data_IF_201150303389
#
_entry.id   IF_201150303389
#
_cell.length_a   1.000
_cell.length_b   1.000
_cell.length_c   1.000
_cell.angle_alpha   90.00
_cell.angle_beta   90.00
_cell.angle_gamma   90.00
#
_symmetry.space_group_name_H-M   'P 1'
#
loop_
_entity.id
_entity.type
_entity.pdbx_description
1 polymer ?
#
# COMPACT_ATOMS: atom_id res chain seq x y z
N UNK A 1 -7.03 17.10 -1.68
CA UNK A 1 -5.62 16.24 -1.91
C UNK A 1 -4.66 17.21 -2.03
N UNK A 2 -3.30 17.19 -1.58
CA UNK A 2 -2.25 17.64 -1.63
C UNK A 2 -1.51 17.11 -2.46
N UNK A 3 -1.10 17.54 -3.35
CA UNK A 3 0.03 17.16 -4.73
C UNK A 3 1.18 17.64 -4.30
N UNK A 4 1.94 16.67 -4.36
CA UNK A 4 3.99 17.12 -4.30
C UNK A 4 4.52 16.32 -5.49
N UNK A 5 5.62 17.23 -6.44
CA UNK A 5 6.32 16.40 -7.13
C UNK A 5 7.71 16.57 -6.86
N UNK A 6 8.54 15.23 -6.78
CA UNK A 6 10.03 15.01 -6.22
C UNK A 6 10.47 15.01 -7.36
N UNK A 7 12.04 15.86 -7.20
CA UNK A 7 12.73 15.50 -8.41
C UNK A 7 13.45 13.88 -8.90
N UNK A 8 13.28 13.05 -7.87
CA UNK A 8 13.69 11.74 -8.13
C UNK A 8 13.26 10.71 -7.43
N UNK A 9 13.37 9.46 -7.74
CA UNK A 9 12.81 8.35 -6.62
C UNK A 9 13.43 8.25 -5.32
N UNK A 10 14.23 8.44 -5.33
CA UNK A 10 15.12 9.36 -3.85
C UNK A 10 15.02 10.21 -3.16
N UNK A 11 14.80 11.29 -3.63
CA UNK A 11 13.98 12.52 -2.79
C UNK A 11 12.66 12.18 -2.26
N UNK A 12 11.92 11.30 -3.01
CA UNK A 12 10.49 11.03 -2.46
C UNK A 12 10.25 10.24 -1.89
N UNK A 13 11.42 9.05 -1.59
CA UNK A 13 11.48 8.08 -0.69
C UNK A 13 12.19 8.44 0.95
N UNK A 14 13.12 9.56 0.88
CA UNK A 14 13.21 10.20 1.98
C UNK A 14 11.91 11.06 2.68
N UNK A 15 11.53 11.93 2.03
CA UNK A 15 9.93 12.56 2.12
C UNK A 15 8.90 11.35 2.60
N UNK A 16 9.07 10.09 1.77
CA UNK A 16 7.81 9.57 2.73
C UNK A 16 8.18 8.77 3.77
N UNK A 17 9.76 8.29 4.28
CA UNK A 17 10.17 7.53 5.52
C UNK A 17 10.16 8.97 6.34
N UNK A 18 10.27 10.12 6.11
CA UNK A 18 10.40 11.08 7.09
C UNK A 18 9.14 11.43 7.59
N UNK A 19 8.00 11.45 6.84
CA UNK A 19 6.50 11.33 6.64
C UNK A 19 6.42 10.42 7.99
N UNK A 20 6.65 9.09 7.57
CA UNK A 20 5.96 8.03 8.56
C UNK A 20 6.56 8.27 9.61
N UNK A 21 8.02 8.24 9.85
CA UNK A 21 8.91 8.27 11.06
C UNK A 21 8.04 9.46 11.98
N UNK A 22 7.24 10.65 11.22
CA UNK A 22 6.87 11.67 12.17
C UNK A 22 5.57 11.34 12.64
N UNK A 23 4.61 10.34 11.55
CA UNK A 23 3.40 10.37 12.03
C UNK A 23 3.82 9.04 13.66
N UNK A 24 4.80 8.43 13.49
CA UNK A 24 4.78 7.33 14.94
C UNK A 24 5.46 8.48 15.53
N UNK A 25 6.38 8.98 15.68
CA UNK A 25 6.41 10.06 16.87
C UNK A 25 5.56 10.84 17.06
N UNK A 26 4.78 11.26 16.51
CA UNK A 26 3.41 11.83 17.25
C UNK A 26 2.91 11.08 17.80
N UNK A 27 2.10 9.76 17.50
CA UNK A 27 1.19 8.66 18.03
C UNK A 27 2.44 7.14 17.83
N UNK A 28 3.02 7.25 19.17
CA UNK A 28 3.89 5.59 18.77
C UNK A 28 3.32 4.30 18.98
N UNK A 29 1.58 4.40 18.94
CA UNK A 29 0.78 3.56 18.62
C UNK A 29 -0.21 3.10 17.73
N UNK A 30 0.49 3.90 16.88
CA UNK A 30 0.17 4.10 15.34
C UNK A 30 -0.65 2.62 14.58
N UNK A 31 -1.75 2.86 13.92
CA UNK A 31 -1.85 1.62 13.32
C UNK A 31 -1.46 2.34 11.87
N UNK A 32 -0.50 1.30 10.90
CA UNK A 32 -0.20 1.59 9.86
C UNK A 32 -0.66 0.58 8.63
N UNK A 33 -0.65 1.12 7.41
CA UNK A 33 -0.83 0.35 6.52
C UNK A 33 0.00 0.34 5.02
N UNK A 34 0.92 -0.11 5.23
CA UNK A 34 1.80 -0.18 4.01
C UNK A 34 1.56 -0.69 2.69
N UNK A 35 2.24 -0.35 1.30
CA UNK A 35 1.97 -1.40 0.13
C UNK A 35 3.03 -1.69 0.14
N UNK A 36 3.33 -2.92 -0.53
CA UNK A 36 4.54 -3.66 -0.72
C UNK A 36 4.97 -3.04 -2.46
N UNK A 37 5.84 -3.70 -2.94
CA UNK A 37 6.49 -3.11 -4.35
C UNK A 37 7.52 -2.22 -4.41
N UNK A 38 8.15 -2.25 -5.69
CA UNK A 38 9.69 -1.23 -6.07
C UNK A 38 9.38 0.27 -5.34
N UNK A 39 7.63 0.57 -5.57
CA UNK A 39 7.98 1.97 -5.28
C UNK A 39 8.75 2.73 -3.71
N UNK A 40 7.75 1.82 -3.01
CA UNK A 40 8.28 2.56 -1.25
C UNK A 40 9.56 1.75 -0.62
N UNK A 41 9.75 0.68 -1.25
CA UNK A 41 10.76 -0.16 -0.77
C UNK A 41 11.97 0.98 -0.35
N UNK A 42 12.50 1.94 -0.79
CA UNK A 42 13.64 2.63 -0.32
C UNK A 42 13.53 3.85 1.21
N UNK A 43 12.13 3.75 0.75
CA UNK A 43 11.41 4.59 2.34
C UNK A 43 11.50 3.04 3.67
N UNK A 44 11.61 2.07 3.29
CA UNK A 44 10.97 1.37 4.11
C UNK A 44 12.26 0.90 4.49
N UNK A 45 13.81 0.73 3.95
CA UNK A 45 14.78 0.56 3.91
C UNK A 45 15.68 1.74 5.00
N UNK A 46 14.91 2.85 5.02
CA UNK A 46 15.34 4.69 5.34
C UNK A 46 14.41 4.10 6.83
N UNK A 47 13.56 3.84 6.63
CA UNK A 47 12.76 3.29 8.22
C UNK A 47 13.66 2.78 9.13
N UNK A 48 13.83 1.54 8.35
CA UNK A 48 14.90 0.51 9.19
C UNK A 48 15.87 0.65 10.00
N UNK A 49 16.37 1.68 8.51
CA UNK A 49 17.98 2.50 9.20
C UNK A 49 17.61 2.97 10.62
N UNK A 50 16.85 3.86 10.29
CA UNK A 50 16.48 4.74 11.62
C UNK A 50 16.04 4.56 12.87
N UNK A 51 15.37 3.20 12.39
CA UNK A 51 15.08 2.03 13.93
C UNK A 51 16.24 1.59 14.50
N UNK A 52 17.04 0.85 13.69
CA UNK A 52 18.74 0.33 14.12
C UNK A 52 19.33 1.31 14.59
N UNK A 53 19.33 2.61 13.83
CA UNK A 53 20.15 3.55 14.57
C UNK A 53 19.34 4.39 16.17
N UNK A 54 18.56 4.02 16.33
CA UNK A 54 17.75 4.17 18.12
C UNK A 54 17.14 5.53 17.86
N UNK A 55 16.98 6.01 16.00
CA UNK A 55 16.28 7.34 15.81
C UNK A 55 14.53 7.18 15.66
N UNK A 56 14.50 5.40 15.79
CA UNK A 56 12.67 5.59 15.14
C UNK A 56 12.81 4.56 16.38
N UNK A 57 11.60 4.71 17.53
CA UNK A 57 10.90 3.66 17.86
C UNK A 57 9.43 2.86 17.82
N UNK A 58 9.77 1.76 17.10
CA UNK A 58 8.47 0.96 16.09
C UNK A 58 8.01 0.11 17.46
N UNK A 59 8.75 -0.21 18.52
CA UNK A 59 8.06 -1.00 19.46
C UNK A 59 6.66 -1.00 20.01
N UNK A 60 5.93 -0.22 19.60
CA UNK A 60 4.57 0.33 20.08
C UNK A 60 3.16 0.32 18.37
N UNK A 61 4.21 0.51 17.64
CA UNK A 61 3.55 0.61 16.24
C UNK A 61 2.70 -1.04 16.14
N UNK A 62 1.42 -0.79 15.10
CA UNK A 62 1.04 -1.73 14.46
C UNK A 62 0.74 -1.86 13.08
N UNK A 63 0.64 -2.52 12.39
CA UNK A 63 1.06 -2.81 10.93
C UNK A 63 -0.36 -3.98 10.40
N UNK A 64 -1.03 -2.90 9.62
CA UNK A 64 -1.71 -3.90 8.70
C UNK A 64 -1.42 -4.15 7.75
N UNK A 65 -1.53 -5.66 6.96
CA UNK A 65 -1.03 -5.76 5.47
C UNK A 65 -2.62 -5.84 4.67
N UNK A 66 -1.78 -4.74 3.75
CA UNK A 66 -2.60 -4.19 2.41
C UNK A 66 -3.78 -5.23 1.70
N UNK A 67 -2.78 -6.08 1.42
CA UNK A 67 -3.30 -6.99 0.14
C UNK A 67 -2.39 -8.33 0.11
N UNK A 68 -2.33 -9.53 -0.54
CA UNK A 68 -1.74 -10.70 -0.68
C UNK A 68 -2.48 -11.23 -1.70
N UNK A 69 -1.75 -11.97 -2.61
CA UNK A 69 -1.73 -13.26 -3.52
C UNK A 69 -2.39 -14.32 -2.61
N UNK A 70 -3.94 -14.59 -3.47
CA UNK A 70 -4.19 -16.02 -2.71
C UNK A 70 -3.45 -17.39 -2.86
N UNK A 71 -3.34 -17.80 -1.94
CA UNK A 71 -2.85 -18.85 -1.86
C UNK A 71 -0.50 -18.55 -1.68
N UNK A 72 -0.60 -17.26 -1.11
CA UNK A 72 0.81 -16.90 -0.62
C UNK A 72 0.90 -16.22 0.55
N UNK A 73 2.19 -16.33 0.94
CA UNK A 73 1.85 -15.49 2.36
C UNK A 73 3.31 -14.92 2.09
N UNK A 74 3.83 -14.57 3.58
CA UNK A 74 5.00 -14.18 4.35
C UNK A 74 6.22 -14.73 3.92
N UNK A 75 5.98 -15.76 4.15
CA UNK A 75 7.45 -16.97 3.63
C UNK A 75 7.40 -17.21 2.61
N UNK A 76 6.60 -16.70 1.26
CA UNK A 76 6.56 -17.24 -0.16
C UNK A 76 7.26 -15.94 -0.66
N UNK A 77 8.50 -16.30 -1.64
CA UNK A 77 9.40 -15.17 -2.19
C UNK A 77 7.83 -14.77 -3.16
N UNK A 78 7.97 -13.61 -3.73
CA UNK A 78 7.20 -12.84 -4.55
C UNK A 78 5.81 -12.57 -3.95
N UNK A 79 5.45 -12.90 -2.19
CA UNK A 79 4.06 -12.16 -1.47
C UNK A 79 4.40 -10.98 -1.53
N UNK A 80 3.31 -10.31 -1.33
CA UNK A 80 3.33 -8.66 -0.64
C UNK A 80 3.72 -8.72 0.96
N UNK A 81 3.69 -9.75 1.49
CA UNK A 81 4.64 -9.29 2.78
C UNK A 81 5.81 -9.74 2.96
N UNK A 82 5.98 -10.97 1.79
CA UNK A 82 7.61 -11.40 1.60
C UNK A 82 8.82 -10.36 1.33
N UNK A 83 8.12 -8.97 0.76
CA UNK A 83 9.00 -7.96 0.79
C UNK A 83 8.98 -6.70 2.09
N UNK A 84 7.92 -6.40 2.52
CA UNK A 84 7.51 -6.02 3.89
C UNK A 84 8.51 -6.65 4.62
N UNK A 85 8.57 -7.80 4.99
CA UNK A 85 9.55 -8.66 6.21
C UNK A 85 10.89 -8.32 5.66
N UNK A 86 11.43 -8.59 4.45
CA UNK A 86 12.44 -8.36 3.76
C UNK A 86 13.09 -6.26 4.39
N UNK A 87 12.55 -6.24 3.87
CA UNK A 87 12.72 -4.23 3.46
C UNK A 87 12.49 -3.60 4.44
N UNK A 88 11.78 -3.77 6.02
CA UNK A 88 11.09 -3.18 7.01
C UNK A 88 11.05 -3.84 8.30
N UNK A 89 10.08 -4.76 8.35
CA UNK A 89 9.66 -5.63 9.27
C UNK A 89 11.30 -6.36 9.83
N UNK A 90 11.71 -7.09 9.39
CA UNK A 90 12.38 -8.06 9.63
C UNK A 90 14.08 -7.31 10.02
N UNK A 91 14.13 -6.37 9.37
CA UNK A 91 15.47 -5.01 9.47
C UNK A 91 14.80 -4.61 10.84
N UNK A 92 13.62 -3.25 11.26
CA UNK A 92 13.55 -3.03 12.16
C UNK A 92 13.27 -3.57 13.41
N UNK A 93 13.02 -4.79 13.47
CA UNK A 93 12.54 -5.81 14.48
C UNK A 93 11.31 -5.56 14.89
N UNK A 94 10.72 -5.20 14.23
CA UNK A 94 9.13 -5.92 14.00
C UNK A 94 8.76 -6.76 14.84
N UNK A 95 7.78 -6.73 15.96
CA UNK A 95 7.70 -8.22 16.40
C UNK A 95 6.37 -8.76 15.74
N UNK A 96 6.33 -10.02 15.96
CA UNK A 96 5.11 -10.68 15.04
C UNK A 96 3.81 -10.21 15.42
N UNK A 97 3.52 -10.23 17.02
CA UNK A 97 2.45 -9.38 17.43
C UNK A 97 1.84 -8.10 17.27
N UNK A 98 2.61 -7.86 16.16
CA UNK A 98 2.57 -5.79 15.80
C UNK A 98 2.27 -6.09 14.55
N UNK A 99 1.95 -7.24 13.42
CA UNK A 99 1.36 -7.26 12.38
C UNK A 99 -0.08 -8.02 12.40
N UNK A 100 -0.49 -7.68 11.51
CA UNK A 100 -1.58 -8.17 11.10
C UNK A 100 -1.84 -8.41 9.73
N UNK A 101 -1.61 -9.67 9.17
CA UNK A 101 -1.98 -9.99 7.77
C UNK A 101 -3.15 -10.40 7.64
N UNK A 102 -3.16 -11.01 6.23
CA UNK A 102 -4.22 -11.58 5.58
C UNK A 102 -3.64 -13.06 5.82
N UNK A 103 -4.47 -14.07 5.82
CA UNK A 103 -4.12 -15.59 5.97
C UNK A 103 -4.72 -15.08 4.71
N UNK A 104 -4.00 -15.17 3.03
CA UNK A 104 -4.34 -15.86 2.00
C UNK A 104 -4.52 -17.62 1.54
N UNK A 105 -3.62 -18.06 2.53
CA UNK A 105 -4.23 -19.83 2.42
C UNK A 105 -5.11 -20.39 3.45
N UNK A 106 -5.94 -19.31 3.94
CA UNK A 106 -7.11 -19.63 4.86
C UNK A 106 -7.94 -20.12 4.06
N UNK A 107 -8.55 -21.84 4.15
CA UNK A 107 -10.33 -22.27 3.59
C UNK A 107 -11.05 -21.19 3.08
N UNK A 108 -11.41 -19.94 4.30
CA UNK A 108 -12.60 -19.26 4.26
C UNK A 108 -11.76 -17.76 4.22
N UNK A 109 -11.62 -17.53 2.77
CA UNK A 109 -11.54 -16.16 2.63
C UNK A 109 -11.94 -14.99 3.08
N UNK A 110 -12.93 -15.13 3.09
CA UNK A 110 -14.17 -14.44 3.20
C UNK A 110 -14.43 -14.26 4.97
N UNK A 111 -14.19 -15.35 5.44
CA UNK A 111 -14.15 -15.04 7.20
C UNK A 111 -12.37 -14.20 7.56
N UNK A 112 -11.44 -14.93 6.67
CA UNK A 112 -10.22 -13.64 7.16
C UNK A 112 -10.49 -12.38 6.56
N UNK A 113 -11.55 -11.90 5.55
CA UNK A 113 -11.56 -10.65 5.35
C UNK A 113 -12.32 -9.97 6.48
N UNK A 114 -13.27 -10.71 7.06
CA UNK A 114 -14.12 -10.24 8.45
C UNK A 114 -13.05 -9.89 9.52
N UNK A 115 -12.00 -10.74 9.71
CA UNK A 115 -11.70 -11.02 10.85
C UNK A 115 -10.82 -9.84 10.79
N UNK A 116 -9.70 -9.25 9.56
CA UNK A 116 -9.15 -7.96 9.36
C UNK A 116 -9.78 -6.66 9.39
N UNK A 117 -11.36 -7.08 8.99
CA UNK A 117 -12.20 -5.42 9.22
C UNK A 117 -12.70 -5.41 10.29
N UNK A 118 -12.63 -6.43 11.49
CA UNK A 118 -12.66 -6.47 13.13
C UNK A 118 -11.88 -5.85 13.65
N UNK A 119 -10.39 -6.18 13.25
CA UNK A 119 -9.45 -5.77 13.53
C UNK A 119 -8.92 -4.17 13.45
N UNK A 120 -9.32 -3.62 12.28
CA UNK A 120 -9.80 -1.96 12.03
C UNK A 120 -10.56 -0.82 12.52
N UNK A 121 -11.55 -2.06 12.73
CA UNK A 121 -12.58 -1.28 13.45
C UNK A 121 -12.30 -1.20 15.27
N UNK A 122 -11.88 -2.22 15.58
CA UNK A 122 -11.63 -2.19 17.19
C UNK A 122 -10.54 -1.15 17.37
N UNK A 123 -9.76 -0.77 15.87
CA UNK A 123 -8.68 -0.18 16.48
C UNK A 123 -8.60 1.00 16.01
N UNK A 124 -10.57 1.64 15.76
CA UNK A 124 -10.79 3.09 15.61
C UNK A 124 -9.91 3.48 13.75
N UNK A 125 -9.72 2.57 12.97
CA UNK A 125 -9.30 2.59 11.72
C UNK A 125 -7.47 2.98 11.44
N UNK A 126 -6.81 3.29 10.21
CA UNK A 126 -5.93 3.26 10.26
C UNK A 126 -5.60 4.50 10.07
N UNK A 127 -4.07 5.36 11.16
CA UNK A 127 -3.43 6.57 11.04
C UNK A 127 -2.94 6.96 10.33
N UNK A 128 -2.34 5.69 9.16
CA UNK A 128 -1.93 6.14 8.05
C UNK A 128 -1.79 5.32 7.04
N UNK A 129 -2.20 5.32 6.07
CA UNK A 129 -2.32 4.17 5.11
C UNK A 129 -1.32 4.83 3.32
N UNK A 130 -0.06 3.88 3.03
CA UNK A 130 0.73 4.46 2.18
C UNK A 130 -0.09 3.13 1.32
N UNK A 131 -0.50 3.46 0.16
CA UNK A 131 -0.53 3.20 -1.57
C UNK A 131 -0.02 3.24 -2.55
N UNK A 132 -0.02 2.15 -3.75
CA UNK A 132 0.92 2.28 -5.07
C UNK A 132 -0.24 2.53 -5.84
N UNK A 133 0.01 2.63 -7.10
CA UNK A 133 -1.35 2.87 -7.94
C UNK A 133 -0.68 1.97 -9.62
N UNK A 134 -1.50 0.78 -9.48
CA UNK A 134 -0.84 0.13 -10.67
C UNK A 134 -1.52 0.82 -12.37
N UNK A 135 -0.82 0.25 -13.65
CA UNK A 135 -1.09 0.37 -14.79
C UNK A 135 -2.33 0.69 -14.77
N UNK A 136 -3.49 0.12 -14.72
CA UNK A 136 -4.60 0.04 -14.77
C UNK A 136 -5.50 0.58 -13.73
N UNK A 137 -4.80 1.79 -12.73
CA UNK A 137 -5.71 2.41 -11.45
C UNK A 137 -6.33 2.22 -10.68
N UNK A 138 -5.45 0.63 -10.56
CA UNK A 138 -6.47 -0.13 -9.00
C UNK A 138 -4.67 0.82 -7.86
N UNK A 139 -6.09 0.49 -6.69
CA UNK A 139 -5.11 0.84 -5.54
C UNK A 139 -5.06 -0.97 -5.03
N UNK A 140 -4.19 -0.79 -4.34
CA UNK A 140 -3.93 -2.13 -3.47
C UNK A 140 -4.06 -3.34 -4.53
N UNK A 141 -5.34 -4.45 -4.52
CA UNK A 141 -5.88 -5.15 -5.26
C UNK A 141 -7.22 -5.32 -5.78
N UNK A 142 -7.66 -3.86 -5.54
CA UNK A 142 -9.02 -3.36 -5.78
C UNK A 142 -9.11 -3.22 -7.07
N UNK A 143 -9.54 -3.93 -8.15
CA UNK A 143 -8.98 -3.42 -9.73
C UNK A 143 -10.31 -2.54 -10.59
N UNK A 144 -9.93 -2.18 -11.57
CA UNK A 144 -11.25 -1.60 -12.12
C UNK A 144 -12.33 -2.30 -12.49
N UNK A 145 -13.59 -1.34 -11.83
CA UNK A 145 -15.04 -1.87 -12.08
C UNK A 145 -15.14 -2.50 -10.03
N UNK A 146 -13.97 -2.07 -9.05
CA UNK A 146 -14.47 -2.43 -7.67
C UNK A 146 -15.28 -1.53 -7.64
N UNK A 147 -15.94 -1.59 -6.22
CA UNK A 147 -16.86 -0.72 -5.71
C UNK A 147 -16.22 0.19 -4.62
N UNK A 148 -16.56 1.65 -4.43
CA UNK A 148 -16.01 2.04 -3.61
C UNK A 148 -16.11 2.06 -1.88
N UNK A 149 -17.64 1.40 -1.65
CA UNK A 149 -17.90 1.22 -0.68
C UNK A 149 -17.82 -0.30 0.06
N UNK A 150 -16.99 -1.07 -0.70
CA UNK A 150 -16.12 -2.61 -0.28
C UNK A 150 -15.29 -2.60 0.61
N UNK A 151 -15.78 -3.23 1.82
CA UNK A 151 -14.50 -3.23 2.60
C UNK A 151 -13.61 -4.49 2.46
N UNK A 152 -12.68 -5.11 2.94
CA UNK A 152 -11.85 -6.29 2.79
C UNK A 152 -12.60 -7.31 1.64
N UNK A 153 -11.62 -7.55 0.77
CA UNK A 153 -12.69 -8.27 -0.14
C UNK A 153 -11.89 -9.75 -1.01
N UNK A 154 -12.06 -10.94 -1.58
CA UNK A 154 -11.19 -10.84 -2.63
C UNK A 154 -11.95 -10.70 -4.11
N UNK A 155 -10.64 -10.37 -4.33
CA UNK A 155 -10.81 -9.98 -5.95
C UNK A 155 -10.08 -10.67 -6.98
N UNK A 156 -10.72 -11.25 -8.33
CA UNK A 156 -10.25 -11.46 -8.96
C UNK A 156 -9.18 -10.29 -10.04
N UNK A 157 -8.13 -11.21 -10.32
CA UNK A 157 -6.70 -10.13 -10.82
C UNK A 157 -7.16 -10.21 -12.00
N UNK A 158 -7.07 -8.46 -12.14
CA UNK A 158 -6.61 -8.09 -14.04
C UNK A 158 -5.59 -8.73 -14.55
N UNK A 159 -5.65 -9.24 -16.70
CA UNK A 159 -4.72 -9.28 -16.81
C UNK A 159 -3.15 -8.74 -16.93
N UNK A 160 -3.39 -7.18 -16.51
CA UNK A 160 -2.10 -6.39 -16.61
C UNK A 160 -1.52 -6.92 -15.43
N UNK A 161 -2.32 -6.70 -14.17
CA UNK A 161 -2.17 -6.90 -13.00
C UNK A 161 -1.24 -8.64 -12.68
N UNK A 162 -1.59 -9.69 -13.32
CA UNK A 162 -1.15 -11.12 -13.53
C UNK A 162 0.47 -10.43 -14.14
N UNK A 163 -0.14 -9.93 -15.35
CA UNK A 163 1.40 -9.82 -15.60
C UNK A 163 2.75 -8.83 -15.15
N UNK A 164 1.88 -7.47 -14.60
CA UNK A 164 3.03 -6.73 -13.85
C UNK A 164 3.37 -7.89 -12.63
N UNK A 165 2.88 -8.58 -11.83
CA UNK A 165 3.00 -9.10 -10.72
C UNK A 165 4.17 -10.17 -10.43
N UNK A 166 4.35 -11.38 -12.17
CA UNK A 166 5.41 -12.02 -12.27
C UNK A 166 6.48 -11.40 -12.19
N UNK A 167 6.77 -9.88 -12.11
CA UNK A 167 8.47 -9.62 -11.67
C UNK A 167 8.57 -9.81 -10.33
N UNK A 168 7.84 -9.84 -9.66
CA UNK A 168 8.43 -10.15 -8.17
C UNK A 168 8.32 -11.95 -7.80
N UNK A 169 8.00 -12.61 -8.85
CA UNK A 169 8.56 -14.04 -9.22
C UNK A 169 9.73 -14.32 -9.03
N UNK A 170 10.38 -15.18 -9.06
CA UNK A 170 11.70 -15.94 -9.54
C UNK A 170 11.16 -16.52 -10.96
N UNK A 171 9.81 -17.20 -10.76
CA UNK A 171 9.31 -18.49 -11.69
C UNK A 171 7.85 -17.86 -12.50
N UNK A 172 7.65 -18.52 -13.32
CA UNK A 172 6.25 -18.12 -13.77
C UNK A 172 5.36 -18.47 -12.85
N UNK A 173 4.57 -17.72 -11.87
CA UNK A 173 3.50 -18.00 -10.87
C UNK A 173 2.43 -17.93 -11.48
N UNK A 174 0.96 -18.66 -10.96
CA UNK A 174 -0.07 -18.61 -11.42
C UNK A 174 -0.86 -17.78 -10.48
N UNK A 175 -0.96 -16.70 -10.99
CA UNK A 175 -1.78 -15.73 -10.29
C UNK A 175 -3.44 -15.62 -11.11
N UNK A 176 -4.12 -15.64 -9.79
CA UNK A 176 -5.97 -15.07 -10.22
C UNK A 176 -6.50 -14.34 -9.27
N UNK A 177 -6.43 -14.71 -8.12
CA UNK A 177 -7.07 -14.13 -7.18
C UNK A 177 -6.22 -13.00 -6.14
N UNK A 178 -6.45 -11.79 -5.19
CA UNK A 178 -5.71 -11.41 -3.94
C UNK A 178 -6.74 -11.49 -3.42
N UNK A 179 -6.64 -11.46 -2.03
CA UNK A 179 -6.95 -10.62 -0.86
C UNK A 179 -6.85 -9.42 -0.26
N UNK A 180 -7.54 -8.25 -0.32
CA UNK A 180 -7.07 -6.99 -0.36
C UNK A 180 -8.32 -6.05 0.54
N UNK A 181 -7.81 -5.25 1.58
CA UNK A 181 -7.79 -3.72 2.05
C UNK A 181 -9.22 -3.36 0.83
N UNK A 182 -10.75 -3.01 1.09
CA UNK A 182 -10.81 -2.44 0.21
C UNK A 182 -10.90 -0.80 0.21
N UNK A 183 -11.63 -0.20 -0.80
CA UNK A 183 -11.33 0.87 -0.80
C UNK A 183 -12.50 2.13 0.19
N UNK A 184 -13.30 1.46 0.83
CA UNK A 184 -13.70 1.97 2.15
C UNK A 184 -12.85 2.32 2.94
N UNK A 185 -11.94 1.54 3.60
CA UNK A 185 -11.13 1.82 4.51
C UNK A 185 -10.06 2.31 4.39
N UNK A 186 -9.95 3.33 2.79
CA UNK A 186 -8.69 4.41 2.41
C UNK A 186 -9.40 5.48 2.76
N UNK A 187 -10.84 5.36 2.30
CA UNK A 187 -11.77 6.42 2.76
C UNK A 187 -11.67 6.83 4.16
N UNK A 188 -11.76 5.36 5.17
CA UNK A 188 -11.92 5.87 6.37
C UNK A 188 -10.03 6.21 6.93
N UNK A 189 -9.17 6.35 6.87
CA UNK A 189 -7.94 5.89 6.91
C UNK A 189 -7.57 7.70 7.12
N UNK A 190 -7.17 8.42 8.45
CA UNK A 190 -7.05 9.29 8.80
C UNK A 190 -5.73 10.12 7.93
N UNK A 191 -4.65 9.71 7.66
CA UNK A 191 -3.83 10.44 6.75
C UNK A 191 -3.52 8.91 5.30
N UNK A 192 -3.68 9.46 4.14
CA UNK A 192 -3.75 8.69 3.09
C UNK A 192 -2.69 8.84 2.11
N UNK A 193 -1.63 8.38 1.44
CA UNK A 193 -0.50 8.68 0.60
C UNK A 193 -0.13 7.86 -0.55
N UNK A 194 -0.62 8.33 -1.67
CA UNK A 194 -0.71 7.85 -3.00
C UNK A 194 0.76 8.24 -3.40
N UNK A 195 1.69 7.11 -3.47
CA UNK A 195 2.91 7.24 -3.98
C UNK A 195 3.38 6.54 -5.07
N UNK A 196 4.15 7.52 -5.95
CA UNK A 196 4.42 6.69 -7.72
C UNK A 196 5.21 7.30 -7.93
N UNK A 197 6.03 6.44 -9.09
CA UNK A 197 7.36 6.38 -9.54
C UNK A 197 7.40 6.06 -10.58
N UNK A 198 8.36 7.02 -11.73
CA UNK A 198 8.85 6.59 -13.21
C UNK A 198 7.69 7.21 -14.28
N UNK A 199 8.39 7.29 -15.52
CA UNK A 199 7.41 7.68 -16.44
C UNK A 199 6.02 6.50 -16.80
N UNK A 200 6.12 5.26 -16.54
CA UNK A 200 5.56 3.97 -17.27
C UNK A 200 4.21 4.59 -16.19
N UNK A 201 4.09 5.74 -15.16
CA UNK A 201 3.02 6.09 -14.09
C UNK A 201 2.27 7.51 -14.68
N UNK A 202 3.21 8.24 -15.36
CA UNK A 202 2.46 9.66 -16.31
C UNK A 202 1.26 9.80 -16.38
N UNK A 203 0.81 8.26 -17.23
CA UNK A 203 -0.55 8.28 -17.91
C UNK A 203 -1.40 8.05 -16.90
N UNK A 204 -1.40 7.49 -15.90
CA UNK A 204 -2.40 6.60 -15.00
C UNK A 204 -2.78 8.08 -13.72
N UNK A 205 -1.48 8.22 -13.43
CA UNK A 205 -1.28 9.39 -12.77
C UNK A 205 -2.58 10.68 -12.95
N UNK A 206 -1.99 10.99 -14.39
CA UNK A 206 -3.60 12.22 -14.76
C UNK A 206 -4.59 11.50 -14.94
N UNK A 207 -4.79 10.50 -14.78
CA UNK A 207 -6.30 10.11 -15.21
C UNK A 207 -6.90 9.85 -13.79
N UNK A 208 -5.88 9.53 -12.38
CA UNK A 208 -6.38 9.35 -11.38
C UNK A 208 -7.04 10.64 -10.75
N UNK A 209 -5.71 11.77 -11.33
CA UNK A 209 -5.64 12.81 -10.65
C UNK A 209 -6.54 14.36 -11.23
N UNK A 210 -6.97 14.01 -12.51
CA UNK A 210 -7.72 15.14 -13.63
C UNK A 210 -8.67 14.58 -14.14
N UNK A 211 -9.02 12.95 -14.45
CA UNK A 211 -9.89 12.28 -14.98
C UNK A 211 -11.57 12.31 -14.33
N UNK A 212 -12.40 12.13 -14.25
CA UNK A 212 -13.70 11.32 -13.03
C UNK A 212 -13.80 10.73 -12.16
N UNK A 213 -13.96 10.65 -11.03
CA UNK A 213 -14.00 10.12 -9.90
C UNK A 213 -14.91 8.84 -10.67
N UNK A 214 -14.10 7.69 -10.68
CA UNK A 214 -14.89 6.15 -11.42
C UNK A 214 -14.58 5.05 -10.20
N UNK A 215 -15.13 4.23 -10.40
CA UNK A 215 -14.87 3.02 -10.28
C UNK A 215 -13.98 2.31 -11.10
N UNK A 216 -14.43 2.60 -12.24
CA UNK A 216 -12.99 1.87 -13.36
C UNK A 216 -11.78 3.06 -12.94
N UNK A 217 -11.63 3.63 -12.90
CA UNK A 217 -10.18 4.06 -12.05
C UNK A 217 -10.17 4.13 -10.62
N UNK A 218 -10.22 2.94 -9.58
CA UNK A 218 -9.50 2.78 -8.32
C UNK A 218 -8.86 3.96 -7.62
N UNK A 219 -8.03 4.84 -8.09
CA UNK A 219 -7.14 5.40 -7.62
C UNK A 219 -7.73 6.98 -7.95
N UNK A 220 -8.33 7.11 -8.55
CA UNK A 220 -9.27 8.61 -8.53
C UNK A 220 -10.49 8.74 -7.83
N UNK A 221 -10.63 8.15 -6.64
CA UNK A 221 -11.38 8.28 -5.48
C UNK A 221 -10.53 8.62 -4.55
N UNK A 222 -8.98 8.73 -4.96
CA UNK A 222 -8.15 9.44 -4.02
C UNK A 222 -8.58 11.24 -4.04
N UNK A 223 -9.17 11.82 -5.07
CA UNK A 223 -9.54 13.14 -5.12
C UNK A 223 -10.66 13.56 -4.31
N UNK A 224 -11.57 12.66 -3.98
CA UNK A 224 -12.64 13.01 -3.00
C UNK A 224 -11.63 12.55 -1.31
N UNK A 225 -10.41 12.04 -1.02
CA UNK A 225 -10.57 11.84 0.47
C UNK A 225 -9.94 13.37 1.10
N UNK A 226 -10.42 13.50 2.41
CA UNK A 226 -10.01 14.79 2.71
C UNK A 226 -8.69 15.13 3.24
N UNK A 227 -7.75 14.36 3.50
CA UNK A 227 -6.52 14.35 3.79
C UNK A 227 -5.58 13.37 2.69
N UNK A 228 -5.91 13.60 1.67
CA UNK A 228 -5.12 12.72 0.57
C UNK A 228 -4.04 13.80 0.77
N UNK A 229 -2.73 12.42 0.69
CA UNK A 229 -1.85 13.43 -0.37
C UNK A 229 -1.20 12.65 -1.65
N UNK A 230 -0.73 13.62 -2.80
CA UNK A 230 -0.22 12.41 -4.07
C UNK A 230 1.28 12.70 -3.70
N UNK A 231 2.27 11.87 -3.88
CA UNK A 231 3.79 12.11 -4.18
C UNK A 231 3.71 11.22 -5.25
N UNK A 232 4.62 12.14 -6.29
CA UNK A 232 5.01 11.77 -7.12
C UNK A 232 6.30 11.65 -7.85
N UNK A 233 7.64 11.17 -8.33
CA UNK A 233 8.58 12.03 -8.94
C UNK A 233 8.26 12.78 -10.26
N UNK A 234 9.69 13.95 -10.64
CA UNK A 234 9.19 14.06 -11.79
C UNK A 234 8.48 13.48 -13.38
N UNK A 235 9.31 12.17 -13.45
CA UNK A 235 9.04 11.49 -14.11
C UNK A 235 7.13 10.60 -14.53
N UNK A 236 7.22 10.74 -13.10
CA UNK A 236 5.44 9.84 -13.17
C UNK A 236 4.66 10.91 -13.11
N UNK A 237 4.96 12.21 -12.65
CA UNK A 237 4.58 13.45 -13.17
C UNK A 237 4.18 13.70 -14.41
N UNK A 238 4.93 13.48 -15.36
CA UNK A 238 5.14 13.59 -16.77
C UNK A 238 4.93 15.11 -17.13
N UNK A 239 4.79 15.06 -18.59
CA UNK A 239 4.46 16.67 -19.02
C UNK A 239 3.37 16.97 -18.66
N UNK A 240 3.01 17.38 -17.63
CA UNK A 240 1.37 18.02 -16.57
C UNK A 240 1.96 19.36 -17.24
N UNK A 241 1.49 20.43 -18.14
CA UNK A 241 1.13 21.46 -17.98
C UNK A 241 -0.19 21.95 -17.94
#
# INVERSE_FOLDING_TARGET
MNLRVFPDPAALSQHTAAHIAQTIRRKPDALLCLASGDTPTEAYRLLAQMAQAGELDLSRCHFIGLDEWVGFGPTDEGSCGYYLYRDLFTPARVRPDQITYFDAKADDLLAECRRVDRVLADAGGLDLLLVGIGLNGHIALNEPGTSFALRSHVSELAETTIQVGQKYFSQATPLSRGITLGLQHLMEAKDVILMASGAKKAAIIRQALHGPVTEQCPASLIQTHPNAQVWVDEQAMGDVK
#
